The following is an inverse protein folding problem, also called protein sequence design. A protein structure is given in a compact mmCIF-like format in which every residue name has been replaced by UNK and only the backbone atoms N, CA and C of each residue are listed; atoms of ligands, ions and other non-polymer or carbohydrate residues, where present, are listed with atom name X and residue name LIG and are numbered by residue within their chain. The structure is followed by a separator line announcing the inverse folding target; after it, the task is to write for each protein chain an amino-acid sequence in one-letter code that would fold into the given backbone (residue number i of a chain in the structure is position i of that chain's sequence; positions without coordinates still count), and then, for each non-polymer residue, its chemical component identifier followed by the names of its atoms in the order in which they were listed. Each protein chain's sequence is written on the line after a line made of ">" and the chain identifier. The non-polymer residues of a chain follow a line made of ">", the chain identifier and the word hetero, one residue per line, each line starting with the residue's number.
data_IF_615125403234
#
_entry.id   IF_615125403234
#
_cell.length_a   1.000
_cell.length_b   1.000
_cell.length_c   1.000
_cell.angle_alpha   90.00
_cell.angle_beta   90.00
_cell.angle_gamma   90.00
#
_symmetry.space_group_name_H-M   'P 1'
#
loop_
_entity.id
_entity.type
_entity.pdbx_description
1 polymer ?
#
# COMPACT_ATOMS: atom_id res chain seq x y z
N UNK A 1 14.38 12.81 30.34
CA UNK A 1 13.15 13.12 29.82
C UNK A 1 12.00 12.49 30.36
N UNK A 2 11.24 12.79 30.54
CA UNK A 2 9.47 11.68 31.34
C UNK A 2 9.58 10.87 30.03
N UNK A 3 9.61 9.33 30.48
CA UNK A 3 8.94 8.83 29.43
C UNK A 3 8.19 8.55 28.00
N UNK A 4 6.79 8.93 29.20
CA UNK A 4 5.83 9.16 28.78
C UNK A 4 5.91 10.26 27.27
N UNK A 5 6.71 11.21 27.69
CA UNK A 5 6.91 12.47 26.75
C UNK A 5 7.27 11.77 25.19
N UNK A 6 8.62 10.91 25.54
CA UNK A 6 9.13 10.53 24.35
C UNK A 6 8.33 9.72 23.34
N UNK A 7 7.21 9.12 24.60
CA UNK A 7 6.29 8.08 23.72
C UNK A 7 5.63 8.88 23.20
N UNK A 8 4.56 9.87 23.63
CA UNK A 8 3.88 10.89 22.84
C UNK A 8 4.16 11.61 21.54
N UNK A 9 5.96 11.95 21.69
CA UNK A 9 6.44 12.19 20.35
C UNK A 9 6.97 11.45 19.26
N UNK A 10 7.10 10.00 19.68
CA UNK A 10 7.39 9.16 18.74
C UNK A 10 5.93 8.62 18.09
N UNK A 11 4.57 9.07 18.73
CA UNK A 11 3.14 8.37 18.07
C UNK A 11 2.59 9.84 17.39
N UNK A 12 3.30 11.22 17.44
CA UNK A 12 2.74 12.35 16.88
C UNK A 12 3.17 12.35 14.84
N UNK A 13 4.19 11.83 14.18
CA UNK A 13 3.44 11.83 13.15
C UNK A 13 2.62 10.45 12.65
N UNK A 14 2.31 9.62 13.47
CA UNK A 14 1.36 8.43 13.17
C UNK A 14 0.06 9.01 12.99
N UNK A 15 -0.30 9.82 14.22
CA UNK A 15 -1.38 10.69 14.39
C UNK A 15 -1.74 11.72 13.12
N UNK A 16 -0.56 12.47 13.16
CA UNK A 16 -0.45 13.18 12.58
C UNK A 16 -1.19 12.49 10.69
N UNK A 17 -0.49 11.70 10.66
CA UNK A 17 -0.64 11.02 8.90
C UNK A 17 -1.81 10.54 8.82
N UNK A 18 -2.47 9.87 9.89
CA UNK A 18 -3.94 9.28 10.14
C UNK A 18 -5.27 10.74 10.08
N UNK A 19 -4.78 11.77 10.58
CA UNK A 19 -5.45 12.96 10.74
C UNK A 19 -5.57 13.88 9.42
N UNK A 20 -4.46 13.64 8.56
CA UNK A 20 -4.28 14.63 7.45
C UNK A 20 -5.46 13.28 6.32
N UNK A 21 -5.23 12.14 6.36
CA UNK A 21 -6.41 11.08 5.56
C UNK A 21 -7.37 11.11 6.10
N UNK A 22 -8.08 11.25 7.47
CA UNK A 22 -9.23 10.90 7.61
C UNK A 22 -10.32 12.39 7.67
N UNK A 23 -9.48 13.77 8.27
CA UNK A 23 -10.50 14.88 8.27
C UNK A 23 -10.00 15.59 6.73
N UNK A 24 -8.67 16.09 6.60
CA UNK A 24 -8.86 16.53 5.38
C UNK A 24 -8.64 16.01 3.68
N UNK A 25 -9.18 14.71 4.09
CA UNK A 25 -9.29 13.71 2.86
C UNK A 25 -7.93 14.06 1.74
N UNK A 26 -7.12 14.37 2.15
CA UNK A 26 -6.13 14.65 1.04
C UNK A 26 -5.44 13.31 0.74
N UNK A 27 -5.02 13.05 -0.77
CA UNK A 27 -4.32 11.54 -1.10
C UNK A 27 -3.13 11.54 -0.01
N UNK A 28 -2.73 10.06 -0.33
CA UNK A 28 -2.68 9.55 0.58
C UNK A 28 -0.77 9.79 0.44
N UNK A 29 -0.47 9.87 -1.16
CA UNK A 29 0.82 10.31 -1.28
C UNK A 29 1.31 11.58 -0.71
N UNK A 30 0.49 12.66 -0.96
CA UNK A 30 0.80 14.10 0.28
C UNK A 30 0.94 13.82 1.51
N UNK A 31 -0.19 12.98 1.84
CA UNK A 31 -0.26 12.60 3.60
C UNK A 31 1.12 12.16 4.10
N UNK A 32 1.62 10.56 2.94
CA UNK A 32 2.80 10.41 3.61
C UNK A 32 4.26 11.61 3.54
N UNK A 33 3.84 11.83 2.46
CA UNK A 33 5.31 12.59 2.31
C UNK A 33 5.47 13.87 3.52
N UNK A 34 4.40 14.66 3.82
CA UNK A 34 4.30 15.16 4.48
C UNK A 34 4.76 15.16 6.11
N UNK A 35 3.93 13.31 6.28
CA UNK A 35 4.31 13.01 7.68
C UNK A 35 5.84 12.47 7.76
N UNK A 36 6.49 11.61 6.59
CA UNK A 36 7.69 11.83 6.75
C UNK A 36 8.71 12.69 6.90
N UNK A 37 8.42 14.21 6.31
CA UNK A 37 9.34 14.98 6.46
C UNK A 37 8.90 16.31 8.11
N UNK A 38 8.03 15.47 8.89
CA UNK A 38 7.82 15.71 9.85
C UNK A 38 8.88 15.15 10.85
N UNK A 39 8.67 13.37 10.63
CA UNK A 39 9.14 12.57 11.32
C UNK A 39 10.65 12.83 10.91
N UNK A 40 11.23 13.77 9.99
CA UNK A 40 12.67 13.32 9.99
C UNK A 40 13.23 14.49 10.59
N UNK A 41 12.23 15.95 10.81
CA UNK A 41 12.30 17.20 11.41
C UNK A 41 12.19 16.27 13.15
N UNK A 42 11.71 15.58 13.77
CA UNK A 42 11.35 15.23 15.05
C UNK A 42 12.75 14.47 15.32
N UNK A 43 13.32 13.42 14.26
CA UNK A 43 14.37 12.76 14.97
C UNK A 43 15.70 13.33 15.12
N UNK A 44 15.47 14.39 14.11
CA UNK A 44 16.84 15.19 14.15
C UNK A 44 16.94 16.05 15.56
N UNK A 45 15.82 16.59 15.58
CA UNK A 45 15.88 17.54 17.01
C UNK A 45 16.10 17.03 17.93
N UNK A 46 14.86 16.10 18.12
CA UNK A 46 14.80 15.53 19.52
C UNK A 46 15.59 14.14 20.41
N UNK A 47 16.30 13.22 19.18
CA UNK A 47 16.94 12.24 19.25
C UNK A 47 18.52 12.72 18.66
N UNK A 48 18.86 13.80 18.21
CA UNK A 48 20.16 14.33 17.62
C UNK A 48 20.87 13.18 16.71
N UNK A 49 19.73 12.52 15.69
CA UNK A 49 20.36 11.43 14.71
C UNK A 49 21.32 11.79 13.95
N UNK A 50 22.57 11.24 13.53
CA UNK A 50 23.06 11.77 12.67
C UNK A 50 22.51 12.20 10.81
N UNK A 51 22.71 12.82 10.17
CA UNK A 51 22.24 13.16 8.85
C UNK A 51 22.38 11.61 8.24
N UNK A 52 23.67 11.10 8.12
CA UNK A 52 24.06 9.57 7.59
C UNK A 52 23.04 8.37 8.05
N UNK A 53 22.85 8.35 9.33
CA UNK A 53 21.51 7.47 9.17
C UNK A 53 20.43 7.60 8.89
N UNK A 54 19.84 8.89 9.08
CA UNK A 54 18.48 10.04 8.83
C UNK A 54 18.43 9.48 7.55
N UNK A 55 19.41 9.63 6.32
CA UNK A 55 18.76 8.93 4.88
C UNK A 55 19.10 7.99 4.61
N UNK A 56 20.06 7.17 5.09
CA UNK A 56 20.16 5.61 5.69
C UNK A 56 18.98 4.84 5.66
N UNK A 57 18.02 5.06 6.73
CA UNK A 57 16.48 4.83 7.10
C UNK A 57 15.62 5.37 6.23
N UNK A 58 16.13 6.47 5.80
CA UNK A 58 14.40 7.16 4.75
C UNK A 58 15.03 5.84 3.69
N UNK A 59 16.13 5.68 2.85
CA UNK A 59 16.32 5.17 1.83
C UNK A 59 15.79 3.17 1.83
N UNK A 60 16.45 2.94 3.03
CA UNK A 60 16.08 1.64 3.77
C UNK A 60 14.66 1.48 3.55
N UNK A 61 13.80 2.51 4.17
CA UNK A 61 11.98 2.35 4.56
C UNK A 61 11.52 2.22 2.87
N UNK A 62 12.21 3.15 1.78
CA UNK A 62 11.82 2.95 0.78
C UNK A 62 12.11 1.73 0.11
N UNK A 63 13.10 1.12 0.19
CA UNK A 63 13.25 -0.18 -0.47
C UNK A 63 12.55 -1.34 0.02
N UNK A 64 12.51 -1.24 1.89
CA UNK A 64 11.18 -2.40 2.02
C UNK A 64 10.12 -2.08 1.88
N UNK A 65 9.31 -0.68 1.29
CA UNK A 65 8.43 -0.58 0.78
C UNK A 65 8.46 -1.54 -0.78
N UNK A 66 9.09 -1.26 -1.53
CA UNK A 66 8.85 -1.45 -3.06
C UNK A 66 9.17 -2.79 -3.14
N UNK A 67 10.07 -3.48 -2.57
CA UNK A 67 10.49 -4.98 -2.54
C UNK A 67 9.50 -5.77 -3.07
N UNK A 68 8.18 -5.92 -1.63
CA UNK A 68 7.33 -7.06 -1.80
C UNK A 68 6.49 -5.88 -3.01
N UNK A 69 6.15 -5.07 -3.45
CA UNK A 69 5.43 -4.52 -4.57
C UNK A 69 5.77 -5.04 -5.86
N UNK A 70 7.23 -5.07 -5.92
CA UNK A 70 7.56 -5.99 -7.04
C UNK A 70 7.17 -6.69 -7.09
N UNK A 71 7.73 -8.02 -6.05
CA UNK A 71 7.88 -9.38 -6.27
C UNK A 71 6.16 -10.06 -6.08
N UNK A 72 5.29 -9.25 -6.22
CA UNK A 72 3.41 -9.56 -6.44
C UNK A 72 3.67 -8.96 -7.73
N UNK A 73 3.76 -7.99 -7.71
CA UNK A 73 3.38 -7.38 -9.65
C UNK A 73 4.24 -8.71 -10.38
N UNK A 74 4.97 -9.34 -9.99
CA UNK A 74 6.32 -10.11 -11.38
C UNK A 74 5.07 -11.48 -11.22
N UNK A 75 4.84 -11.73 -9.80
CA UNK A 75 4.32 -13.07 -9.79
C UNK A 75 3.10 -12.73 -10.28
N UNK A 76 2.08 -11.56 -10.67
CA UNK A 76 1.34 -11.53 -11.26
C UNK A 76 0.82 -11.40 -12.78
N UNK A 77 1.90 -10.81 -13.46
CA UNK A 77 2.36 -10.99 -14.31
C UNK A 77 2.84 -12.29 -14.89
N UNK A 78 3.82 -13.38 -14.18
CA UNK A 78 4.05 -14.70 -14.55
C UNK A 78 2.92 -15.60 -14.64
N UNK A 79 1.93 -15.25 -13.40
CA UNK A 79 0.55 -16.29 -13.37
C UNK A 79 -0.32 -15.62 -14.47
N UNK A 80 -0.25 -14.76 -15.34
CA UNK A 80 -1.29 -14.14 -15.82
C UNK A 80 -0.47 -14.84 -17.32
N UNK A 81 0.50 -14.27 -17.78
CA UNK A 81 1.21 -15.07 -18.71
C UNK A 81 1.41 -16.28 -18.62
N UNK A 82 1.29 -17.48 -17.93
CA UNK A 82 1.09 -18.86 -18.00
C UNK A 82 -0.33 -19.09 -18.41
N UNK A 83 -1.34 -18.45 -17.62
CA UNK A 83 -2.77 -18.95 -17.76
C UNK A 83 -3.17 -18.21 -19.08
N UNK A 84 -2.77 -17.35 -19.93
CA UNK A 84 -2.65 -17.02 -21.49
C UNK A 84 -2.23 -18.35 -22.75
N UNK A 85 -0.74 -18.57 -21.54
CA UNK A 85 -0.21 -19.94 -22.48
C UNK A 85 -1.22 -21.05 -22.63
N UNK A 86 -1.53 -21.50 -21.35
CA UNK A 86 -2.45 -22.38 -21.19
C UNK A 86 -3.63 -23.09 -21.82
N UNK A 87 -4.54 -21.04 -22.24
CA UNK A 87 -6.00 -21.35 -22.54
C UNK A 87 -6.42 -21.38 -21.16
N UNK A 88 -5.83 -21.38 -20.25
CA UNK A 88 -7.08 -21.11 -18.84
C UNK A 88 -8.30 -20.14 -18.78
N UNK A 89 -7.64 -19.29 -19.57
CA UNK A 89 -8.53 -17.79 -19.65
C UNK A 89 -9.48 -17.88 -20.37
N UNK A 90 -9.69 -18.88 -21.63
CA UNK A 90 -10.95 -19.26 -22.55
C UNK A 90 -11.48 -20.29 -21.55
N UNK A 91 -11.38 -21.27 -20.90
CA UNK A 91 -12.17 -21.85 -19.84
C UNK A 91 -12.53 -21.12 -18.96
N UNK A 92 -11.89 -20.51 -18.33
CA UNK A 92 -12.50 -19.79 -17.45
C UNK A 92 -13.99 -18.90 -18.01
N UNK A 93 -13.64 -18.24 -19.08
CA UNK A 93 -14.68 -17.33 -19.99
C UNK A 93 -16.04 -18.18 -20.61
N UNK A 94 -15.37 -19.36 -20.33
CA UNK A 94 -16.33 -20.39 -20.83
C UNK A 94 -17.51 -20.53 -20.14
N UNK A 95 -16.76 -21.09 -18.82
CA UNK A 95 -17.31 -21.34 -17.60
C UNK A 95 -18.28 -20.01 -17.06
N UNK A 96 -17.48 -19.03 -16.81
CA UNK A 96 -18.69 -17.47 -16.42
C UNK A 96 -19.44 -17.51 -16.95
N UNK A 97 -19.60 -17.94 -18.69
CA UNK A 97 -20.53 -17.66 -19.59
C UNK A 97 -21.66 -18.47 -19.38
N UNK A 98 -21.56 -19.98 -19.40
CA UNK A 98 -22.30 -20.97 -18.58
C UNK A 98 -23.24 -20.87 -17.67
N UNK A 99 -22.78 -19.66 -16.48
CA UNK A 99 -23.64 -19.66 -15.54
C UNK A 99 -24.66 -18.98 -15.56
N UNK A 100 -24.26 -17.56 -16.58
CA UNK A 100 -25.68 -16.83 -16.67
C UNK A 100 -25.14 -16.04 -17.65
N UNK A 101 -25.97 -16.01 -19.02
CA UNK A 101 -25.81 -14.88 -20.22
C UNK A 101 -25.99 -13.53 -20.07
N UNK A 102 -26.83 -13.23 -18.86
CA UNK A 102 -26.39 -11.73 -18.30
C UNK A 102 -25.42 -11.44 -17.92
N UNK A 103 -25.16 -10.39 -18.56
CA UNK A 103 -23.65 -9.39 -17.82
C UNK A 103 -23.71 -9.15 -16.87
N UNK A 104 -24.90 -8.75 -16.43
CA UNK A 104 -25.23 -7.91 -15.00
C UNK A 104 -24.98 -8.88 -13.92
N UNK A 105 -25.39 -10.05 -14.44
CA UNK A 105 -25.18 -10.71 -13.27
C UNK A 105 -23.29 -11.58 -13.04
N UNK A 106 -23.11 -11.26 -14.40
CA UNK A 106 -21.63 -12.17 -14.10
C UNK A 106 -21.04 -11.02 -13.46
N UNK A 107 -21.27 -9.32 -13.53
CA UNK A 107 -19.94 -8.83 -12.96
C UNK A 107 -20.51 -8.56 -11.56
N UNK A 108 -21.41 -8.81 -10.97
CA UNK A 108 -22.51 -9.27 -9.41
C UNK A 108 -21.63 -10.55 -9.26
N UNK A 109 -21.05 -11.30 -9.59
CA UNK A 109 -20.43 -12.52 -9.09
C UNK A 109 -18.84 -12.32 -9.33
N UNK A 110 -18.52 -12.08 -10.26
CA UNK A 110 -16.99 -11.31 -10.38
C UNK A 110 -16.64 -10.38 -9.08
N UNK A 111 -17.53 -9.18 -9.17
CA UNK A 111 -17.15 -8.56 -7.89
C UNK A 111 -17.49 -9.18 -6.61
N UNK A 112 -18.35 -10.13 -6.59
CA UNK A 112 -18.38 -10.94 -5.46
C UNK A 112 -17.24 -11.77 -4.82
N UNK A 113 -16.71 -12.46 -6.16
CA UNK A 113 -15.49 -13.63 -5.74
C UNK A 113 -14.44 -12.71 -5.73
N UNK A 114 -14.37 -11.60 -6.05
CA UNK A 114 -13.22 -10.72 -5.84
C UNK A 114 -13.36 -9.67 -4.26
N UNK A 115 -14.21 -9.74 -4.34
CA UNK A 115 -14.97 -8.82 -2.69
C UNK A 115 -14.44 -7.77 -2.81
N UNK A 116 -13.41 -6.78 -3.22
CA UNK A 116 -12.16 -6.02 -2.78
C UNK A 116 -11.81 -5.26 -4.56
N UNK A 117 -12.77 -5.15 -5.20
CA UNK A 117 -12.57 -4.01 -5.98
C UNK A 117 -13.31 -2.98 -5.29
N UNK A 118 -12.74 -1.96 -4.18
CA UNK A 118 -13.70 -0.36 -3.61
C UNK A 118 -13.98 0.19 -5.22
#
# INVERSE_FOLDING_TARGET
>A
MNEYFMFALALSPLLLMVFLILKLKMPIHYSVLISLAFTAALSAIFWDMPVQNLKASMGYGALKGLWPIVIVILGAIFSYNVMQATKALDILRDILASISEDKRIQVLLISWCFRWIP
#
